data_IF_380127091544
#
_entry.id   IF_380127091544
#
_cell.length_a   1.000
_cell.length_b   1.000
_cell.length_c   1.000
_cell.angle_alpha   90.00
_cell.angle_beta   90.00
_cell.angle_gamma   90.00
#
_symmetry.space_group_name_H-M   'P 1'
#
loop_
_entity.id
_entity.type
_entity.pdbx_description
1 polymer ?
#
# COMPACT_ATOMS: atom_id res chain seq x y z
N UNK A 1 -13.37 5.80 -22.05
CA UNK A 1 -11.88 4.99 -21.79
C UNK A 1 -11.70 4.19 -20.33
N UNK A 2 -12.07 2.86 -20.76
CA UNK A 2 -11.70 1.60 -19.72
C UNK A 2 -10.64 1.52 -19.04
N UNK A 3 -9.98 2.30 -18.03
CA UNK A 3 -8.75 2.40 -17.82
C UNK A 3 -8.17 0.75 -17.31
N UNK A 4 -7.77 -0.04 -18.22
CA UNK A 4 -7.41 -1.50 -17.34
C UNK A 4 -6.36 -1.49 -16.13
N UNK A 5 -7.08 -1.85 -15.39
CA UNK A 5 -6.83 -2.77 -14.24
C UNK A 5 -5.41 -3.34 -14.38
N UNK A 6 -4.10 -3.04 -13.44
CA UNK A 6 -3.08 -2.88 -13.60
C UNK A 6 -2.72 -4.45 -12.85
N UNK A 7 -3.85 -5.16 -12.27
CA UNK A 7 -3.95 -6.17 -11.71
C UNK A 7 -4.72 -7.44 -13.37
N UNK A 8 -4.99 -6.90 -13.81
CA UNK A 8 -5.91 -7.73 -15.34
C UNK A 8 -4.96 -8.46 -16.39
N UNK A 9 -3.25 -8.17 -15.98
CA UNK A 9 -2.59 -9.22 -16.83
C UNK A 9 -2.62 -10.94 -16.40
N UNK A 10 -2.13 -11.51 -17.41
CA UNK A 10 -2.37 -12.89 -17.19
C UNK A 10 -0.54 -13.41 -16.44
N UNK A 11 -0.26 -12.91 -15.44
CA UNK A 11 0.85 -12.87 -14.37
C UNK A 11 0.65 -13.74 -13.72
N UNK A 12 0.95 -15.13 -13.95
CA UNK A 12 0.83 -16.74 -12.77
C UNK A 12 1.64 -15.84 -11.81
N UNK A 13 1.11 -15.56 -10.75
CA UNK A 13 1.72 -14.78 -9.75
C UNK A 13 1.38 -13.25 -8.41
N UNK A 14 0.28 -12.66 -9.71
CA UNK A 14 -0.06 -11.27 -9.53
C UNK A 14 -1.01 -11.49 -7.87
N UNK A 15 -0.71 -10.79 -7.23
CA UNK A 15 -1.26 -10.52 -5.94
C UNK A 15 -2.37 -9.16 -5.56
N UNK A 16 -3.64 -9.28 -5.52
CA UNK A 16 -4.03 -7.33 -5.19
C UNK A 16 -3.94 -7.26 -3.31
N UNK A 17 -3.66 -6.47 -3.17
CA UNK A 17 -3.56 -6.25 -1.60
C UNK A 17 -4.12 -4.49 -1.81
N UNK A 18 -5.05 -4.47 -0.40
CA UNK A 18 -5.98 -3.20 -0.01
C UNK A 18 -5.45 -2.84 1.36
N UNK A 19 -5.12 -2.01 1.67
CA UNK A 19 -4.23 -1.17 2.50
C UNK A 19 -5.33 0.25 3.00
N UNK A 20 -5.53 0.57 3.97
CA UNK A 20 -6.33 1.15 5.10
C UNK A 20 -5.57 1.72 6.22
N UNK A 21 -5.16 3.13 6.10
CA UNK A 21 -4.22 3.31 6.98
C UNK A 21 -5.16 4.78 7.77
N UNK A 22 -4.89 4.79 8.88
CA UNK A 22 -5.57 5.57 9.59
C UNK A 22 -4.46 6.22 10.86
N UNK A 23 -4.49 7.39 10.75
CA UNK A 23 -3.85 8.61 11.59
C UNK A 23 -4.61 9.84 12.20
N UNK A 24 -4.54 9.63 13.48
CA UNK A 24 -5.19 10.82 14.52
C UNK A 24 -4.71 12.47 14.45
N UNK A 25 -3.52 12.64 13.47
CA UNK A 25 -2.94 13.29 13.38
C UNK A 25 -2.40 13.66 12.05
N UNK A 26 -1.37 14.43 11.92
CA UNK A 26 -1.13 14.63 10.35
C UNK A 26 0.38 15.06 10.76
N UNK A 27 1.36 14.56 10.62
CA UNK A 27 2.84 15.21 10.51
C UNK A 27 3.49 15.05 9.17
N UNK A 28 4.50 16.20 8.97
CA UNK A 28 5.57 16.62 7.97
C UNK A 28 6.52 14.98 7.81
N UNK A 29 6.08 14.20 6.44
CA UNK A 29 6.70 13.51 5.88
C UNK A 29 5.65 11.98 5.63
N UNK A 30 4.69 12.27 6.88
CA UNK A 30 3.96 10.69 7.14
C UNK A 30 3.73 10.05 5.75
N UNK A 31 3.29 10.42 4.77
CA UNK A 31 3.17 10.02 3.65
C UNK A 31 4.09 9.19 2.89
N UNK A 32 5.36 9.81 3.13
CA UNK A 32 6.42 9.04 2.65
C UNK A 32 6.90 7.77 3.37
N UNK A 33 6.70 7.84 4.46
CA UNK A 33 7.14 7.07 5.88
C UNK A 33 6.37 6.19 5.39
N UNK A 34 5.05 6.08 4.71
CA UNK A 34 3.93 4.80 4.25
C UNK A 34 4.55 4.38 3.26
N UNK A 35 4.26 4.88 1.88
CA UNK A 35 5.36 4.47 0.78
C UNK A 35 6.84 4.00 0.44
N UNK A 36 7.79 4.88 1.22
CA UNK A 36 8.86 4.96 1.04
C UNK A 36 9.42 3.27 1.55
N UNK A 37 8.59 2.72 2.02
CA UNK A 37 9.10 0.60 2.12
C UNK A 37 8.67 0.39 0.38
N UNK A 38 7.68 0.47 -0.15
CA UNK A 38 7.66 0.23 -1.17
C UNK A 38 7.96 0.43 -2.38
N UNK A 39 9.04 1.44 -1.91
CA UNK A 39 10.49 1.37 -2.90
C UNK A 39 11.00 0.45 -3.12
N UNK A 40 11.26 0.00 -1.89
CA UNK A 40 12.69 -1.19 -2.52
C UNK A 40 11.78 -2.56 -3.26
N UNK A 41 11.01 -2.57 -3.82
CA UNK A 41 10.29 -3.24 -4.32
C UNK A 41 10.28 -2.99 -5.81
N UNK A 42 10.47 -1.92 -6.36
CA UNK A 42 10.64 -1.34 -7.61
C UNK A 42 9.57 -1.51 -8.66
N UNK A 43 9.91 -2.14 -9.85
CA UNK A 43 8.72 -2.64 -11.04
C UNK A 43 8.18 -3.76 -10.50
N UNK A 44 8.12 -4.50 -9.05
CA UNK A 44 7.01 -5.61 -8.79
C UNK A 44 6.28 -4.82 -7.80
N UNK A 45 6.07 -3.64 -7.48
CA UNK A 45 4.82 -3.56 -6.66
C UNK A 45 4.57 -2.02 -7.65
N UNK A 46 3.29 -2.35 -7.61
CA UNK A 46 2.50 -1.14 -8.76
C UNK A 46 1.54 -0.99 -7.69
N UNK A 47 0.78 0.61 -7.00
CA UNK A 47 0.20 1.26 -6.51
C UNK A 47 -0.85 2.02 -7.60
N UNK A 48 -2.30 0.92 -7.81
CA UNK A 48 -3.17 1.54 -8.57
C UNK A 48 -4.07 2.39 -8.55
N UNK A 49 -4.57 2.31 -6.29
CA UNK A 49 -4.90 3.80 -6.44
C UNK A 49 -4.44 4.41 -5.03
N UNK A 50 -4.52 5.23 -4.81
CA UNK A 50 -4.15 6.26 -3.43
C UNK A 50 -5.60 6.60 -3.45
N UNK A 51 -6.29 6.83 -2.21
CA UNK A 51 -7.69 7.54 -1.82
C UNK A 51 -7.27 8.05 -0.24
N UNK A 52 -7.06 9.18 -0.26
CA UNK A 52 -6.82 10.17 1.02
C UNK A 52 -7.92 11.08 1.61
N UNK A 53 -8.28 10.84 2.31
CA UNK A 53 -8.93 11.74 3.49
C UNK A 53 -8.71 12.71 4.57
N UNK A 54 -8.56 13.53 5.03
CA UNK A 54 -8.65 14.48 6.21
C UNK A 54 -9.70 14.18 6.79
N UNK A 55 -9.56 14.36 8.28
CA UNK A 55 -10.80 13.64 9.05
C UNK A 55 -10.97 15.40 9.95
N UNK A 56 -11.90 15.71 10.08
CA UNK A 56 -12.27 16.91 10.98
C UNK A 56 -11.18 17.58 12.25
N UNK A 57 -10.28 16.17 12.98
CA UNK A 57 -9.99 16.22 14.04
C UNK A 57 -8.52 16.40 13.40
N UNK A 58 -8.40 17.00 12.62
CA UNK A 58 -7.02 16.98 11.54
C UNK A 58 -5.91 15.64 11.38
N UNK A 59 -6.60 14.46 11.37
CA UNK A 59 -6.05 12.98 11.22
C UNK A 59 -6.19 13.12 9.80
N UNK A 60 -5.77 11.82 9.33
CA UNK A 60 -5.90 11.35 7.81
C UNK A 60 -6.37 9.75 7.80
N UNK A 61 -7.37 9.55 6.58
CA UNK A 61 -7.36 8.06 6.18
C UNK A 61 -6.26 8.19 4.58
N UNK A 62 -5.77 6.85 4.85
CA UNK A 62 -5.37 6.97 3.29
C UNK A 62 -5.57 5.00 3.13
N UNK A 63 -6.66 5.03 1.48
CA UNK A 63 -6.92 3.81 1.05
C UNK A 63 -5.89 3.55 0.02
N UNK A 64 -5.38 2.19 -0.24
CA UNK A 64 -4.67 1.60 -1.22
C UNK A 64 -4.73 0.82 -1.97
N UNK A 65 -5.01 0.65 -3.36
CA UNK A 65 -4.96 -0.81 -4.00
C UNK A 65 -3.55 -1.05 -4.62
N UNK A 66 -2.95 -2.25 -4.16
CA UNK A 66 -1.56 -2.08 -4.31
C UNK A 66 -1.12 -4.15 -4.89
N UNK A 67 -0.93 -3.97 -6.26
CA UNK A 67 -0.70 -5.55 -7.02
C UNK A 67 0.74 -5.64 -6.87
N UNK A 68 1.10 -6.36 -6.61
CA UNK A 68 2.54 -7.58 -6.06
C UNK A 68 2.98 -8.30 -7.06
N UNK A 69 3.41 -8.33 -7.51
CA UNK A 69 4.06 -9.51 -8.21
C UNK A 69 4.90 -10.15 -8.01
N UNK A 70 4.86 -11.57 -8.11
CA UNK A 70 5.62 -12.90 -7.23
C UNK A 70 7.01 -13.02 -8.53
N UNK A 71 8.07 -12.71 -7.85
CA UNK A 71 9.33 -13.06 -8.85
C UNK A 71 10.26 -14.16 -7.97
N UNK A 72 11.02 -14.05 -8.85
CA UNK A 72 12.23 -15.54 -8.02
C UNK A 72 12.40 -15.04 -6.71
N UNK A 73 12.23 -13.64 -6.08
CA UNK A 73 13.41 -12.98 -4.83
C UNK A 73 12.00 -12.82 -3.88
N UNK A 74 10.73 -12.07 -4.08
CA UNK A 74 10.25 -11.50 -3.38
C UNK A 74 8.32 -12.37 -3.66
N UNK A 75 8.28 -12.59 -2.17
CA UNK A 75 6.63 -13.19 -2.09
C UNK A 75 5.86 -11.82 -2.02
N UNK A 76 4.81 -11.51 -3.09
CA UNK A 76 3.50 -11.28 -2.48
C UNK A 76 2.73 -10.23 -0.75
N UNK A 77 3.63 -11.43 -0.24
CA UNK A 77 3.17 -11.58 1.29
C UNK A 77 4.09 -10.36 2.13
N UNK A 78 5.11 -10.37 1.60
CA UNK A 78 6.00 -9.56 2.01
C UNK A 78 6.40 -7.83 1.70
N UNK A 79 5.19 -7.82 0.73
CA UNK A 79 4.58 -6.40 0.36
C UNK A 79 3.88 -5.81 1.75
N UNK A 80 2.99 -6.97 2.24
CA UNK A 80 2.09 -6.32 2.97
C UNK A 80 2.82 -6.56 4.47
N UNK A 81 3.44 -7.27 4.77
CA UNK A 81 4.59 -7.46 6.02
C UNK A 81 5.22 -6.03 5.82
N UNK A 82 6.09 -5.30 4.96
CA UNK A 82 6.81 -4.37 5.18
C UNK A 82 5.70 -3.26 5.32
N UNK A 83 4.33 -3.05 4.34
CA UNK A 83 4.23 -2.05 4.56
C UNK A 83 3.37 -1.96 6.38
N UNK A 84 2.78 -2.98 6.58
CA UNK A 84 2.61 -3.50 8.14
C UNK A 84 3.48 -2.60 9.20
N UNK A 85 4.74 -3.75 8.89
CA UNK A 85 5.75 -3.05 9.88
C UNK A 85 6.38 -1.57 9.97
N UNK A 86 6.30 -1.11 8.49
CA UNK A 86 6.63 0.56 8.64
C UNK A 86 5.51 1.54 9.02
N UNK A 87 3.86 1.30 8.64
CA UNK A 87 2.98 1.73 9.84
C UNK A 87 3.51 1.54 11.02
N UNK A 88 3.22 0.53 11.33
CA UNK A 88 3.56 0.71 12.52
C UNK A 88 4.34 1.13 13.60
N UNK A 89 5.95 1.51 13.03
CA UNK A 89 7.17 1.98 13.35
C UNK A 89 6.56 3.29 13.48
N UNK A 90 5.68 3.89 12.19
CA UNK A 90 5.41 5.16 12.52
C UNK A 90 4.06 5.30 13.42
N UNK A 91 3.88 4.73 14.34
CA UNK A 91 2.46 5.03 15.14
C UNK A 91 1.48 4.69 14.71
N UNK A 92 0.68 4.30 13.07
CA UNK A 92 -0.26 4.84 12.28
C UNK A 92 -0.56 2.93 12.46
N UNK A 93 -2.37 3.39 12.74
CA UNK A 93 -3.23 1.98 12.51
C UNK A 93 -3.49 1.86 11.08
N UNK A 94 -3.07 0.81 10.47
CA UNK A 94 -3.07 -0.39 9.54
C UNK A 94 -4.03 -1.76 9.11
N UNK A 95 -4.67 -1.48 8.56
CA UNK A 95 -5.40 -3.01 8.03
C UNK A 95 -5.10 -3.54 6.70
N UNK A 96 -4.43 -4.50 6.48
CA UNK A 96 -4.17 -4.88 5.16
C UNK A 96 -5.00 -6.22 4.77
N UNK A 97 -5.91 -6.45 3.67
CA UNK A 97 -6.65 -7.65 3.26
C UNK A 97 -5.81 -8.10 1.82
N UNK A 98 -5.79 -9.11 1.59
CA UNK A 98 -4.93 -9.56 0.60
C UNK A 98 -6.46 -10.58 -0.13
N UNK A 99 -6.63 -10.66 -1.86
CA UNK A 99 -6.79 -10.90 -2.37
C UNK A 99 -6.40 -11.48 -3.92
#
# INVERSE_FOLDING_TARGET
EASASPCSGPATGAMRLTAQITSKSRTPGQVLRIFGPLMAFKSEVVVSTVRQCSLQDGGMCLGLEICAQQSATSDPSQVAKELLFACNQAGLQVEVSMQ
#
